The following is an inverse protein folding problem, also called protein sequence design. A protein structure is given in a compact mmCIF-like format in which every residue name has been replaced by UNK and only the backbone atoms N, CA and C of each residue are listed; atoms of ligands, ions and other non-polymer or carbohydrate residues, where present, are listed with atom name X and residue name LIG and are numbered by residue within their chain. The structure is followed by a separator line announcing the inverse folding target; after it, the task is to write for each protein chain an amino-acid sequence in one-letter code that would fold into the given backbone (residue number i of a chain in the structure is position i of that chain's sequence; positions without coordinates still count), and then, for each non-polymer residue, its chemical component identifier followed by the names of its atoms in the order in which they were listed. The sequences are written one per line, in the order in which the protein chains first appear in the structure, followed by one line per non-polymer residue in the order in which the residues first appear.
data_IF_405964744025
#
_entry.id   IF_405964744025
#
_cell.length_a   1.000
_cell.length_b   1.000
_cell.length_c   1.000
_cell.angle_alpha   90.00
_cell.angle_beta   90.00
_cell.angle_gamma   90.00
#
_symmetry.space_group_name_H-M   'P 1'
#
loop_
_entity.id
_entity.type
_entity.pdbx_description
1 polymer ?
#
# COMPACT_ATOMS: atom_id res chain seq x y z
N UNK A 1 -17.72 9.03 20.95
CA UNK A 1 -16.98 8.16 20.15
C UNK A 1 -15.45 8.96 20.73
N UNK A 2 -14.65 8.09 21.22
CA UNK A 2 -13.82 8.77 22.07
C UNK A 2 -12.59 8.93 20.99
N UNK A 3 -11.16 9.59 20.59
CA UNK A 3 -10.71 9.62 19.61
C UNK A 3 -9.44 9.42 20.36
N UNK A 4 -8.24 9.08 19.87
CA UNK A 4 -6.69 9.26 20.43
C UNK A 4 -6.08 10.22 19.39
N UNK A 5 -5.81 10.75 20.02
CA UNK A 5 -4.62 12.17 19.08
C UNK A 5 -3.35 11.57 19.46
N UNK A 6 -2.44 11.34 18.19
CA UNK A 6 -1.14 11.23 18.52
C UNK A 6 -0.25 12.45 17.94
N UNK A 7 0.29 12.97 18.90
CA UNK A 7 1.22 13.84 18.58
C UNK A 7 2.12 14.07 17.85
N UNK A 8 2.71 12.56 18.06
CA UNK A 8 4.74 12.49 17.37
C UNK A 8 4.10 11.12 16.21
N UNK A 9 3.32 11.73 15.12
CA UNK A 9 3.47 10.55 14.05
C UNK A 9 4.25 11.02 12.83
N UNK A 10 4.97 10.31 12.40
CA UNK A 10 6.39 10.47 11.32
C UNK A 10 6.06 9.61 10.39
N UNK A 11 5.86 9.81 9.24
CA UNK A 11 6.61 8.84 8.12
C UNK A 11 7.97 8.89 7.65
N UNK A 12 8.14 7.44 7.45
CA UNK A 12 9.55 7.10 7.11
C UNK A 12 10.27 7.38 6.02
N UNK A 13 9.40 8.44 5.01
CA UNK A 13 10.02 8.53 3.73
C UNK A 13 9.55 10.15 3.54
N UNK A 14 10.10 11.16 3.27
CA UNK A 14 9.23 12.40 2.73
C UNK A 14 8.85 12.11 1.05
N UNK A 15 8.85 11.11 0.59
CA UNK A 15 8.13 10.76 -0.83
C UNK A 15 6.87 9.98 -0.85
N UNK A 16 6.08 9.89 -1.63
CA UNK A 16 4.36 9.46 -1.56
C UNK A 16 4.34 7.93 -1.81
N UNK A 17 5.52 7.76 -2.27
CA UNK A 17 5.59 6.05 -3.07
C UNK A 17 6.12 5.09 -1.94
N UNK A 18 6.92 5.24 -1.50
CA UNK A 18 8.13 4.86 -0.28
C UNK A 18 7.22 5.20 0.93
N UNK A 19 6.51 6.17 1.14
CA UNK A 19 5.97 6.76 2.55
C UNK A 19 4.59 5.48 2.54
N UNK A 20 3.87 5.43 1.55
CA UNK A 20 2.71 4.75 1.19
C UNK A 20 2.71 2.85 1.10
N UNK A 21 4.43 2.67 0.67
CA UNK A 21 4.62 1.28 0.30
C UNK A 21 4.90 0.72 1.32
N UNK A 22 5.80 1.75 2.89
CA UNK A 22 6.40 1.37 3.73
C UNK A 22 4.63 1.06 5.08
N UNK A 23 3.98 1.64 4.83
CA UNK A 23 2.78 2.04 5.86
C UNK A 23 1.73 0.44 5.48
N UNK A 24 1.78 0.24 4.04
CA UNK A 24 0.94 -0.83 3.56
C UNK A 24 1.69 -1.99 3.82
N UNK A 25 2.84 -2.48 3.86
CA UNK A 25 3.28 -3.16 3.69
C UNK A 25 3.77 -3.72 5.39
N UNK A 26 4.18 -2.85 5.98
CA UNK A 26 4.26 -2.77 7.48
C UNK A 26 6.33 -2.65 7.46
N UNK A 27 7.13 -2.10 6.48
CA UNK A 27 8.54 -2.43 6.22
C UNK A 27 9.17 -0.91 6.12
N UNK A 28 10.27 -1.07 6.64
CA UNK A 28 11.37 0.18 6.23
C UNK A 28 11.45 0.33 4.83
N UNK A 29 11.47 1.58 4.53
CA UNK A 29 12.09 1.76 2.48
C UNK A 29 12.86 0.93 2.20
N UNK A 30 14.10 1.24 3.35
CA UNK A 30 15.63 0.44 3.42
C UNK A 30 15.46 -0.89 2.55
N UNK A 31 14.01 -1.99 3.83
CA UNK A 31 13.82 -3.06 3.61
C UNK A 31 13.00 -3.43 2.60
N UNK A 32 12.17 -2.43 1.66
CA UNK A 32 11.40 -2.92 0.40
C UNK A 32 11.99 -2.14 -0.77
N UNK A 33 13.50 -2.07 -0.79
CA UNK A 33 13.78 -1.78 -2.10
C UNK A 33 13.21 -0.33 -2.58
N UNK A 34 11.93 0.16 -2.13
CA UNK A 34 11.21 1.40 -2.73
C UNK A 34 11.83 2.50 -2.10
N UNK A 35 12.93 3.29 -3.07
CA UNK A 35 13.19 4.77 -2.55
C UNK A 35 13.00 5.73 -3.25
N UNK A 36 12.26 5.80 -4.59
CA UNK A 36 11.54 6.64 -5.22
C UNK A 36 10.57 6.62 -5.92
N UNK A 37 9.61 7.45 -6.92
CA UNK A 37 8.20 7.01 -6.69
C UNK A 37 7.67 6.23 -8.24
N UNK A 38 8.91 5.17 -8.95
CA UNK A 38 8.92 4.63 -9.86
C UNK A 38 8.62 3.31 -9.63
N UNK A 39 9.43 2.83 -8.28
CA UNK A 39 9.82 1.33 -8.21
C UNK A 39 8.65 0.58 -7.73
N UNK A 40 8.32 -0.63 -7.96
CA UNK A 40 7.29 -1.45 -7.82
C UNK A 40 7.54 -2.25 -6.76
N UNK A 41 7.57 -2.08 -5.59
CA UNK A 41 8.23 -3.20 -4.83
C UNK A 41 8.32 -4.86 -4.81
N UNK A 42 6.98 -5.10 -5.69
CA UNK A 42 6.78 -6.11 -6.28
C UNK A 42 7.86 -7.07 -6.98
N UNK A 43 8.23 -5.84 -7.46
CA UNK A 43 9.83 -6.35 -8.68
C UNK A 43 10.48 -7.11 -7.74
N UNK A 44 11.11 -6.42 -6.54
CA UNK A 44 12.16 -7.06 -5.73
C UNK A 44 11.78 -8.03 -4.77
N UNK A 45 10.55 -8.07 -3.93
CA UNK A 45 9.47 -9.09 -3.19
C UNK A 45 8.39 -9.09 -3.46
N UNK A 46 7.79 -10.45 -3.89
CA UNK A 46 6.45 -10.66 -4.75
C UNK A 46 5.70 -10.99 -3.55
N UNK A 47 6.73 -11.35 -2.47
CA UNK A 47 5.89 -12.62 -1.28
C UNK A 47 5.32 -11.87 -0.24
N UNK A 48 5.77 -10.07 -0.53
CA UNK A 48 5.19 -9.27 0.18
C UNK A 48 3.62 -9.12 0.94
N UNK A 49 2.89 -9.34 1.68
CA UNK A 49 1.61 -9.04 1.68
C UNK A 49 1.29 -7.92 2.09
N UNK A 50 0.38 -7.06 1.09
CA UNK A 50 -0.03 -5.96 1.99
C UNK A 50 -1.34 -5.70 2.58
N UNK A 51 -1.07 -4.61 3.03
CA UNK A 51 -2.67 -4.86 4.54
C UNK A 51 -4.05 -5.18 3.31
N UNK A 52 -4.21 -4.35 2.60
CA UNK A 52 -5.26 -4.66 1.91
C UNK A 52 -5.55 -6.61 0.74
N UNK A 53 -4.26 -6.82 1.01
CA UNK A 53 -4.43 -8.46 0.34
C UNK A 53 -4.89 -9.30 1.65
N UNK A 54 -4.44 -8.63 3.11
CA UNK A 54 -3.99 -8.98 4.24
C UNK A 54 -6.11 -9.11 4.44
N UNK A 55 -6.34 -8.09 4.50
CA UNK A 55 -7.64 -8.24 4.80
C UNK A 55 -8.83 -8.75 3.95
N UNK A 56 -8.55 -8.60 2.76
CA UNK A 56 -8.93 -9.42 1.69
C UNK A 56 -9.14 -11.17 1.68
N UNK A 57 -8.36 -11.60 1.94
CA UNK A 57 -7.59 -12.99 2.73
C UNK A 57 -8.79 -13.69 3.45
N UNK A 58 -9.02 -12.97 4.07
CA UNK A 58 -9.53 -12.94 5.47
C UNK A 58 -11.22 -12.61 5.56
N UNK A 59 -11.29 -12.39 4.45
CA UNK A 59 -13.16 -12.53 4.30
C UNK A 59 -13.91 -10.85 4.40
N UNK A 60 -12.96 -9.71 3.86
CA UNK A 60 -13.25 -8.45 4.27
C UNK A 60 -13.58 -8.17 2.73
N UNK A 61 -14.10 -7.26 2.45
CA UNK A 61 -14.39 -6.00 1.13
C UNK A 61 -12.77 -5.23 1.44
N UNK A 62 -12.08 -5.37 0.64
CA UNK A 62 -10.81 -4.07 0.38
C UNK A 62 -11.47 -3.86 -0.89
N UNK A 63 -11.83 -2.39 -0.19
CA UNK A 63 -11.86 -1.21 -1.61
C UNK A 63 -11.19 0.16 -1.54
N UNK A 64 -10.79 0.63 -2.45
CA UNK A 64 -10.06 1.60 -2.62
C UNK A 64 -10.74 2.84 -3.77
N UNK A 65 -10.41 4.55 -2.43
CA UNK A 65 -11.19 5.19 -3.74
C UNK A 65 -9.74 6.37 -3.21
N UNK A 66 -9.84 7.02 -4.89
CA UNK A 66 -8.39 7.99 -4.80
C UNK A 66 -7.07 7.25 -5.52
N UNK A 67 -6.87 8.62 -5.63
CA UNK A 67 -5.28 8.27 -6.59
C UNK A 67 -4.44 7.23 -5.87
N UNK A 68 -3.97 6.37 -7.11
CA UNK A 68 -2.91 5.85 -7.16
C UNK A 68 -1.40 6.94 -7.96
N UNK A 69 -0.66 6.89 -7.84
CA UNK A 69 0.09 7.29 -8.90
C UNK A 69 1.81 6.69 -8.80
N UNK A 70 1.46 5.56 -8.40
CA UNK A 70 3.55 4.93 -8.48
C UNK A 70 2.79 3.29 -9.02
N UNK A 71 1.69 2.86 -8.63
CA UNK A 71 1.33 1.06 -8.13
C UNK A 71 0.71 0.68 -9.31
N UNK A 72 0.12 1.42 -10.48
CA UNK A 72 -1.08 0.58 -11.45
C UNK A 72 -0.65 0.07 -12.68
N UNK A 73 -0.34 -1.75 -11.70
CA UNK A 73 -0.59 -2.56 -12.97
C UNK A 73 -1.55 -3.64 -12.22
N UNK A 74 -2.70 -3.03 -11.83
CA UNK A 74 -3.46 -3.71 -11.28
C UNK A 74 -5.09 -2.90 -11.36
N UNK A 75 -4.90 -2.51 -12.49
CA UNK A 75 -6.37 -2.05 -13.08
C UNK A 75 -7.29 -2.99 -13.94
N UNK A 76 -7.09 -4.21 -13.67
CA UNK A 76 -7.61 -5.50 -14.72
C UNK A 76 -8.68 -6.01 -13.82
N UNK A 77 -8.85 -5.59 -12.44
CA UNK A 77 -9.50 -6.90 -11.91
C UNK A 77 -10.90 -6.69 -11.15
N UNK A 78 -11.21 -4.60 -11.19
CA UNK A 78 -12.33 -4.23 -10.62
C UNK A 78 -13.56 -3.85 -11.71
N UNK A 79 -13.33 -4.25 -12.97
CA UNK A 79 -13.90 -3.88 -14.05
C UNK A 79 -14.85 -5.53 -14.06
N UNK A 80 -14.40 -6.39 -13.74
CA UNK A 80 -14.72 -7.78 -14.55
C UNK A 80 -16.11 -8.39 -13.21
N UNK A 81 -16.46 -7.86 -12.55
CA UNK A 81 -17.04 -8.45 -11.07
C UNK A 81 -19.25 -7.09 -11.44
N UNK A 82 -18.90 -6.90 -12.74
CA UNK A 82 -20.33 -6.37 -13.32
C UNK A 82 -20.89 -6.70 -14.61
N UNK A 83 -20.65 -8.44 -14.87
CA UNK A 83 -21.00 -8.69 -15.93
C UNK A 83 -21.61 -10.27 -15.71
#
# INVERSE_FOLDING_TARGET
MKITEFERAYAQCPLCNPSRTSLLVGRYPTQTGVMDNETWFRAAHPDLVSLPQHFKANGYASLRAGRDSSQCHALNTYQRQRR
#
